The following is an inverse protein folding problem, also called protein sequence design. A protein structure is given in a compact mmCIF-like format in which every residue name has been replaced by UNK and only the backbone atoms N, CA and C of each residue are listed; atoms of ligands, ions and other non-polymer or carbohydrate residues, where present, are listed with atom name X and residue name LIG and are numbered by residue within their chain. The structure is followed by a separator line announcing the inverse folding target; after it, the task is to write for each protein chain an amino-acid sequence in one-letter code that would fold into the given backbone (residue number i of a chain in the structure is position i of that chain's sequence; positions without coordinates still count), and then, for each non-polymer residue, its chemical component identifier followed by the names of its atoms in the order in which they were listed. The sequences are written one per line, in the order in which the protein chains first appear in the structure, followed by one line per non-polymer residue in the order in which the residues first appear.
data_IF_776719611685
#
_entry.id   IF_776719611685
#
_cell.length_a   1.000
_cell.length_b   1.000
_cell.length_c   1.000
_cell.angle_alpha   90.00
_cell.angle_beta   90.00
_cell.angle_gamma   90.00
#
_symmetry.space_group_name_H-M   'P 1'
#
loop_
_entity.id
_entity.type
_entity.pdbx_description
1 polymer ?
#
# COMPACT_ATOMS: atom_id res chain seq x y z
N UNK A 1 -64.29 9.07 -69.54
CA UNK A 1 -64.99 10.58 -69.17
C UNK A 1 -64.16 10.35 -67.78
N UNK A 2 -62.98 11.51 -68.59
CA UNK A 2 -62.90 12.64 -68.00
C UNK A 2 -62.68 12.81 -66.26
N UNK A 3 -61.57 13.72 -65.85
CA UNK A 3 -61.04 15.00 -66.07
C UNK A 3 -60.12 15.38 -64.71
N UNK A 4 -58.73 15.24 -65.36
CA UNK A 4 -58.66 16.59 -64.51
C UNK A 4 -57.78 16.71 -63.29
N UNK A 5 -55.84 16.62 -62.92
CA UNK A 5 -55.01 17.79 -62.75
C UNK A 5 -55.37 18.11 -61.35
N UNK A 6 -54.06 18.02 -60.53
CA UNK A 6 -53.99 19.00 -59.44
C UNK A 6 -52.86 18.88 -58.97
N UNK A 7 -51.44 19.13 -59.54
CA UNK A 7 -50.25 19.65 -59.35
C UNK A 7 -50.31 20.71 -58.02
N UNK A 8 -49.15 19.94 -56.96
CA UNK A 8 -49.24 21.29 -55.68
C UNK A 8 -47.57 20.98 -55.78
N UNK A 9 -46.79 22.08 -55.41
CA UNK A 9 -45.28 22.05 -55.61
C UNK A 9 -44.96 21.61 -54.32
N UNK A 10 -43.25 21.08 -54.50
CA UNK A 10 -43.00 20.83 -53.96
C UNK A 10 -41.99 22.03 -53.00
N UNK A 11 -42.55 22.27 -51.47
CA UNK A 11 -41.95 23.19 -50.53
C UNK A 11 -40.58 22.60 -50.22
N UNK A 12 -39.24 23.46 -50.60
CA UNK A 12 -37.93 23.42 -50.04
C UNK A 12 -38.22 23.55 -48.70
N UNK A 13 -37.71 22.43 -47.81
CA UNK A 13 -37.87 22.94 -46.47
C UNK A 13 -36.12 22.88 -46.23
N UNK A 14 -35.96 24.36 -46.63
CA UNK A 14 -34.33 24.67 -45.95
C UNK A 14 -34.34 24.41 -44.11
N UNK A 15 -33.49 22.65 -44.46
CA UNK A 15 -33.21 22.43 -42.69
C UNK A 15 -31.82 24.00 -42.53
N UNK A 16 -32.27 24.61 -41.14
CA UNK A 16 -31.56 25.56 -40.89
C UNK A 16 -29.80 24.75 -40.02
N UNK A 17 -29.10 24.89 -40.80
CA UNK A 17 -28.00 24.73 -40.46
C UNK A 17 -27.83 25.03 -38.40
N UNK A 18 -27.72 23.99 -37.54
CA UNK A 18 -27.36 24.30 -36.16
C UNK A 18 -26.74 25.32 -35.90
N UNK A 19 -27.01 26.48 -34.80
CA UNK A 19 -26.28 27.46 -34.50
C UNK A 19 -25.16 27.35 -34.35
N UNK A 20 -23.79 27.33 -34.46
CA UNK A 20 -22.83 27.14 -33.87
C UNK A 20 -22.65 27.21 -32.29
N UNK A 21 -22.79 26.14 -31.31
CA UNK A 21 -22.54 26.21 -29.63
C UNK A 21 -21.94 27.29 -28.88
N UNK A 22 -22.51 27.84 -27.94
CA UNK A 22 -21.55 28.95 -27.28
C UNK A 22 -20.00 28.68 -26.90
N UNK A 23 -19.13 29.84 -27.25
CA UNK A 23 -17.76 29.67 -26.78
C UNK A 23 -17.17 28.88 -25.14
N UNK A 24 -18.05 29.90 -24.83
CA UNK A 24 -18.43 29.38 -23.06
C UNK A 24 -18.14 27.65 -22.75
N UNK A 25 -19.20 26.87 -23.69
CA UNK A 25 -19.27 25.33 -23.40
C UNK A 25 -17.98 25.09 -23.51
N UNK A 26 -17.06 25.25 -24.66
CA UNK A 26 -15.72 24.75 -24.79
C UNK A 26 -14.90 24.96 -23.79
N UNK A 27 -14.80 26.29 -23.07
CA UNK A 27 -14.18 26.73 -22.06
C UNK A 27 -14.06 26.04 -20.78
N UNK A 28 -15.64 25.97 -20.56
CA UNK A 28 -15.96 24.69 -19.46
C UNK A 28 -15.72 23.64 -19.29
N UNK A 29 -15.64 22.73 -20.55
CA UNK A 29 -15.23 21.16 -20.89
C UNK A 29 -13.53 21.67 -20.99
N UNK A 30 -12.77 22.39 -21.35
CA UNK A 30 -11.75 22.73 -20.77
C UNK A 30 -11.22 23.05 -19.65
N UNK A 31 -12.08 23.87 -18.55
CA UNK A 31 -11.29 23.98 -17.18
C UNK A 31 -11.93 22.40 -16.47
N UNK A 32 -13.42 22.08 -16.70
CA UNK A 32 -13.94 21.08 -16.07
C UNK A 32 -13.95 19.92 -16.35
N UNK A 33 -13.48 19.64 -17.24
CA UNK A 33 -13.40 18.05 -18.52
C UNK A 33 -15.28 17.77 -18.50
N UNK A 34 -15.13 16.86 -19.39
CA UNK A 34 -16.36 16.41 -20.59
C UNK A 34 -16.39 14.94 -19.54
N UNK A 35 -17.63 14.16 -19.69
CA UNK A 35 -17.54 13.23 -18.74
C UNK A 35 -16.58 11.73 -18.87
N UNK A 36 -15.95 12.19 -19.82
CA UNK A 36 -14.90 10.92 -20.17
C UNK A 36 -13.44 11.68 -20.35
N UNK A 37 -12.79 12.86 -20.61
CA UNK A 37 -11.98 13.28 -20.37
C UNK A 37 -11.72 14.50 -18.89
N UNK A 38 -10.95 14.62 -18.05
CA UNK A 38 -10.82 15.28 -16.91
C UNK A 38 -9.75 16.61 -17.48
N UNK A 39 -10.08 17.86 -16.90
CA UNK A 39 -10.18 18.80 -17.36
C UNK A 39 -8.97 19.64 -16.76
N UNK A 40 -8.12 20.65 -17.32
CA UNK A 40 -7.13 21.29 -16.83
C UNK A 40 -7.23 21.70 -15.32
N UNK A 41 -8.66 21.49 -14.42
CA UNK A 41 -8.37 21.74 -13.03
C UNK A 41 -8.05 20.52 -12.12
N UNK A 42 -8.75 19.41 -12.96
CA UNK A 42 -8.56 18.42 -12.25
C UNK A 42 -6.62 17.82 -12.50
N UNK A 43 -6.18 18.21 -13.64
CA UNK A 43 -4.73 17.78 -13.35
C UNK A 43 -4.03 18.68 -12.75
N UNK A 44 -4.59 20.29 -12.45
CA UNK A 44 -4.03 21.09 -11.83
C UNK A 44 -3.93 21.02 -9.76
N UNK A 45 -5.16 20.22 -10.13
CA UNK A 45 -5.56 19.91 -8.52
C UNK A 45 -4.39 18.29 -7.98
N UNK A 46 -4.51 17.70 -8.86
CA UNK A 46 -3.98 16.14 -9.00
C UNK A 46 -2.33 16.57 -9.09
N UNK A 47 -1.89 17.56 -9.80
CA UNK A 47 -0.39 17.78 -9.80
C UNK A 47 -0.11 18.67 -8.54
N UNK A 48 -0.59 19.78 -7.72
CA UNK A 48 -0.70 20.30 -6.36
C UNK A 48 -0.52 19.18 -5.10
N UNK A 49 -2.06 18.69 -5.27
CA UNK A 49 -1.77 17.17 -4.42
C UNK A 49 -0.59 16.73 -4.22
N UNK A 50 0.00 16.06 -5.62
CA UNK A 50 1.22 15.18 -5.93
C UNK A 50 2.60 15.98 -4.84
N UNK A 51 2.74 17.35 -5.44
CA UNK A 51 3.77 18.32 -4.79
C UNK A 51 3.32 17.99 -2.94
N UNK A 52 2.78 18.45 -2.78
CA UNK A 52 2.34 18.43 -1.28
C UNK A 52 2.57 17.23 -0.85
N UNK A 53 2.47 16.06 -1.52
CA UNK A 53 2.29 14.85 -0.76
C UNK A 53 3.92 14.42 -0.69
N UNK A 54 4.91 15.66 -1.86
CA UNK A 54 5.81 14.73 -1.94
C UNK A 54 7.09 15.91 -1.63
N UNK A 55 6.40 16.72 -0.91
CA UNK A 55 7.28 17.48 -0.28
C UNK A 55 7.77 17.16 1.30
N UNK A 56 7.43 16.84 2.05
CA UNK A 56 7.87 16.08 3.19
C UNK A 56 9.20 15.52 2.71
N UNK A 57 8.94 14.76 1.59
CA UNK A 57 10.47 13.61 0.70
C UNK A 57 11.48 14.73 0.59
N UNK A 58 11.03 15.45 -0.27
CA UNK A 58 12.16 16.39 -0.48
C UNK A 58 12.59 16.99 0.24
N UNK A 59 11.84 17.94 1.26
CA UNK A 59 12.56 18.85 2.46
C UNK A 59 13.57 18.18 3.28
N UNK A 60 12.88 16.14 3.41
CA UNK A 60 13.87 15.62 4.37
C UNK A 60 15.59 15.47 3.58
N UNK A 61 15.43 15.05 2.29
CA UNK A 61 16.64 15.65 1.27
C UNK A 61 17.09 16.81 1.11
N UNK A 62 16.88 17.78 1.72
CA UNK A 62 17.39 19.15 1.41
C UNK A 62 17.62 19.35 2.59
N UNK A 63 17.37 18.97 3.89
CA UNK A 63 17.75 19.12 4.99
C UNK A 63 18.94 18.17 5.59
N UNK A 64 18.88 16.95 4.79
CA UNK A 64 19.90 16.03 5.12
C UNK A 64 20.95 15.94 4.13
N UNK A 65 20.77 16.86 3.01
CA UNK A 65 22.16 17.28 2.13
C UNK A 65 23.12 18.88 3.05
N UNK A 66 22.71 19.43 4.10
CA UNK A 66 23.05 20.77 4.44
C UNK A 66 23.87 20.07 6.16
N UNK A 67 24.45 21.51 6.52
CA UNK A 67 24.74 21.36 8.05
C UNK A 67 23.09 21.22 8.63
N UNK A 68 23.56 21.07 10.37
CA UNK A 68 21.84 21.60 11.23
C UNK A 68 21.80 22.81 11.10
N UNK A 69 22.32 23.81 11.13
CA UNK A 69 22.53 25.23 10.98
C UNK A 69 21.43 25.85 10.34
N UNK A 70 21.41 25.21 9.20
CA UNK A 70 20.46 25.43 7.91
C UNK A 70 19.40 25.17 8.42
N UNK A 71 18.46 24.82 9.45
CA UNK A 71 17.66 24.70 9.88
C UNK A 71 17.20 25.97 10.72
N UNK A 72 18.39 26.49 11.83
CA UNK A 72 17.98 28.04 12.12
C UNK A 72 18.15 29.31 11.01
N UNK A 73 17.90 29.06 9.91
CA UNK A 73 17.87 29.91 8.82
C UNK A 73 16.51 31.08 9.03
N UNK A 74 16.57 32.06 8.49
CA UNK A 74 15.12 32.91 8.40
C UNK A 74 14.43 32.44 7.20
N UNK A 75 15.42 32.53 6.41
CA UNK A 75 14.59 31.19 5.25
C UNK A 75 14.78 29.86 5.08
N UNK A 76 13.83 28.86 5.36
CA UNK A 76 14.11 27.47 5.09
C UNK A 76 14.59 27.43 3.47
N UNK A 77 16.28 26.29 3.31
CA UNK A 77 16.47 26.55 2.29
C UNK A 77 15.59 25.40 1.57
N UNK A 78 16.04 25.73 -0.03
CA UNK A 78 14.92 25.06 -0.96
C UNK A 78 15.13 24.59 -1.63
N UNK A 79 17.03 24.24 -1.72
CA UNK A 79 17.57 23.80 -2.52
C UNK A 79 18.64 22.75 -1.40
N UNK A 80 19.00 20.98 -2.19
CA UNK A 80 19.93 20.58 -1.91
C UNK A 80 21.56 21.40 -1.45
N UNK A 81 22.23 21.11 -0.59
CA UNK A 81 23.10 21.51 -0.24
C UNK A 81 24.23 20.25 -0.69
N UNK A 82 25.51 20.38 -0.26
CA UNK A 82 26.77 19.45 -0.94
C UNK A 82 26.96 18.38 0.36
N UNK A 83 26.62 18.36 1.43
CA UNK A 83 26.82 17.08 2.89
C UNK A 83 25.87 16.21 2.93
N UNK A 84 25.47 16.06 2.00
CA UNK A 84 24.48 14.70 1.79
C UNK A 84 25.21 13.38 2.33
N UNK A 85 26.70 13.42 1.46
CA UNK A 85 27.68 12.42 1.70
C UNK A 85 28.01 11.94 3.29
N UNK A 86 28.72 13.25 3.58
CA UNK A 86 28.85 13.28 5.20
C UNK A 86 28.15 13.10 5.89
N UNK A 87 26.87 13.20 5.89
CA UNK A 87 25.69 12.92 7.13
C UNK A 87 25.36 11.67 7.21
N UNK A 88 25.11 10.90 5.46
CA UNK A 88 25.51 9.43 5.41
C UNK A 88 26.49 8.55 6.58
N UNK A 89 28.00 9.30 6.18
CA UNK A 89 29.07 8.37 6.72
C UNK A 89 28.93 8.82 7.94
N UNK A 90 28.47 9.62 8.60
CA UNK A 90 28.07 9.91 10.12
C UNK A 90 26.50 9.21 10.18
N UNK A 91 25.63 8.75 9.78
CA UNK A 91 24.90 7.95 10.62
C UNK A 91 25.28 6.87 10.35
N UNK A 92 26.56 6.33 9.36
CA UNK A 92 27.01 4.63 9.31
C UNK A 92 28.02 4.65 10.41
N UNK A 93 28.66 5.65 10.61
CA UNK A 93 29.36 5.65 11.70
C UNK A 93 28.71 5.67 13.51
N UNK A 94 27.54 6.00 13.68
CA UNK A 94 26.66 6.30 14.82
C UNK A 94 25.65 4.85 14.98
N UNK A 95 25.65 4.95 13.81
CA UNK A 95 24.45 3.46 14.29
C UNK A 95 24.76 2.35 13.19
N UNK A 96 24.55 0.67 13.90
CA UNK A 96 24.54 -0.27 13.47
C UNK A 96 23.70 -0.31 11.94
N UNK A 97 23.98 0.74 10.84
CA UNK A 97 22.80 1.02 10.04
C UNK A 97 22.81 -0.63 8.92
N UNK A 98 24.06 -1.27 8.48
CA UNK A 98 23.55 -1.89 7.86
C UNK A 98 22.93 -3.63 8.42
N UNK A 99 23.49 -3.63 10.10
CA UNK A 99 22.59 -4.60 10.34
C UNK A 99 21.19 -4.30 10.59
N UNK A 100 21.07 -3.35 11.29
CA UNK A 100 19.61 -2.67 11.20
C UNK A 100 18.42 -3.24 10.15
N UNK A 101 19.48 -3.00 8.79
CA UNK A 101 18.96 -2.67 7.35
C UNK A 101 18.52 -4.07 7.14
N UNK A 102 19.12 -5.39 7.50
CA UNK A 102 19.63 -6.53 7.13
C UNK A 102 18.50 -7.02 8.03
N UNK A 103 17.96 -6.76 9.28
CA UNK A 103 17.33 -7.28 10.00
C UNK A 103 15.85 -6.67 9.69
N UNK A 104 15.88 -5.19 9.30
CA UNK A 104 14.20 -5.04 9.15
C UNK A 104 13.96 -5.50 7.65
N UNK A 105 14.46 -5.83 6.49
CA UNK A 105 14.77 -6.39 5.17
C UNK A 105 13.97 -8.46 5.37
N UNK A 106 14.86 -8.46 6.54
CA UNK A 106 14.76 -10.13 7.18
C UNK A 106 13.33 -10.21 7.73
N UNK A 107 12.89 -9.15 8.31
CA UNK A 107 11.96 -9.45 9.24
C UNK A 107 10.71 -9.11 8.33
N UNK A 108 10.51 -8.00 7.45
CA UNK A 108 9.36 -7.56 6.55
C UNK A 108 9.31 -8.57 5.55
N UNK A 109 10.19 -9.24 4.96
CA UNK A 109 10.37 -10.55 4.03
C UNK A 109 9.01 -11.33 4.76
N UNK A 110 9.85 -12.08 6.04
CA UNK A 110 9.13 -12.96 6.07
C UNK A 110 7.96 -12.96 7.16
N UNK A 111 7.69 -11.73 7.85
CA UNK A 111 6.10 -11.46 7.67
C UNK A 111 5.13 -11.32 7.11
N UNK A 112 5.68 -10.72 5.75
CA UNK A 112 4.66 -10.74 4.41
C UNK A 112 4.57 -11.80 3.50
N UNK A 113 5.71 -13.02 3.71
CA UNK A 113 5.59 -14.18 3.29
C UNK A 113 4.00 -15.14 3.96
N UNK A 114 4.80 -15.16 5.38
CA UNK A 114 3.76 -15.84 5.93
C UNK A 114 2.31 -14.90 6.33
N UNK A 115 2.44 -13.83 6.01
CA UNK A 115 1.06 -13.47 6.27
C UNK A 115 0.19 -13.34 4.78
N UNK A 116 1.03 -13.05 3.85
CA UNK A 116 0.14 -13.98 2.18
C UNK A 116 -0.30 -15.42 2.53
N UNK A 117 0.83 -16.08 2.44
CA UNK A 117 0.51 -17.41 2.78
C UNK A 117 -0.48 -18.08 3.38
N UNK A 118 -0.47 -17.84 4.74
CA UNK A 118 -1.68 -18.11 5.90
C UNK A 118 -3.23 -17.32 5.13
N UNK A 119 -3.09 -16.40 5.11
CA UNK A 119 -4.11 -14.93 4.94
C UNK A 119 -4.54 -16.11 3.36
N UNK A 120 -4.31 -16.72 2.51
CA UNK A 120 -4.48 -16.88 1.57
C UNK A 120 -5.30 -18.45 1.59
N UNK A 121 -4.46 -18.97 2.78
CA UNK A 121 -5.08 -20.32 2.59
C UNK A 121 -6.33 -20.19 3.43
N UNK A 122 -6.31 -19.79 5.00
CA UNK A 122 -7.18 -19.03 5.22
C UNK A 122 -8.63 -18.58 4.48
N UNK A 123 -8.17 -17.32 3.98
CA UNK A 123 -9.40 -17.00 3.15
C UNK A 123 -10.26 -18.06 1.91
N UNK A 124 -9.15 -18.98 1.42
CA UNK A 124 -10.02 -19.66 0.75
C UNK A 124 -10.61 -21.34 1.60
N UNK A 125 -9.95 -21.08 2.73
CA UNK A 125 -10.66 -22.21 3.60
C UNK A 125 -11.95 -21.81 3.93
N UNK A 126 -12.47 -20.03 4.38
CA UNK A 126 -13.45 -19.51 4.52
C UNK A 126 -14.25 -18.95 3.39
N UNK A 127 -13.49 -18.82 2.09
CA UNK A 127 -14.49 -18.92 0.63
C UNK A 127 -15.24 -20.20 0.54
N UNK A 128 -14.50 -21.10 0.04
CA UNK A 128 -14.88 -21.93 -0.69
C UNK A 128 -15.14 -23.46 -0.02
N UNK A 129 -14.67 -23.30 0.89
CA UNK A 129 -14.89 -24.73 1.92
C UNK A 129 -16.19 -24.60 2.98
N UNK A 130 -16.78 -26.12 2.76
CA UNK A 130 -17.35 -26.09 4.57
C UNK A 130 -17.60 -27.04 4.81
N UNK A 131 -17.96 -26.31 5.96
CA UNK A 131 -17.24 -27.07 7.70
C UNK A 131 -17.85 -26.58 8.76
N UNK A 132 -18.24 -27.20 9.66
CA UNK A 132 -18.90 -26.54 10.84
C UNK A 132 -18.43 -25.58 11.48
N UNK A 133 -19.33 -24.54 11.53
CA UNK A 133 -18.51 -23.07 12.59
C UNK A 133 -17.93 -22.45 11.72
N UNK A 134 -17.81 -22.20 10.62
CA UNK A 134 -16.91 -21.40 9.36
C UNK A 134 -17.65 -19.85 9.67
N UNK A 135 -18.85 -19.65 9.76
CA UNK A 135 -19.47 -18.28 9.82
C UNK A 135 -18.88 -17.61 11.57
N UNK A 136 -19.39 -18.59 12.38
CA UNK A 136 -18.98 -18.27 13.91
C UNK A 136 -17.30 -17.84 14.14
N UNK A 137 -16.42 -18.75 13.42
CA UNK A 137 -14.95 -18.08 13.35
C UNK A 137 -14.88 -17.32 12.28
N UNK A 138 -15.47 -17.51 11.40
CA UNK A 138 -14.87 -15.89 10.17
C UNK A 138 -15.50 -14.56 11.24
N UNK A 139 -16.69 -14.99 11.74
CA UNK A 139 -17.40 -13.55 12.97
C UNK A 139 -16.14 -13.16 13.93
N UNK A 140 -15.49 -14.13 14.18
CA UNK A 140 -14.30 -14.13 15.74
C UNK A 140 -12.96 -13.23 14.74
N UNK A 141 -12.49 -13.76 13.51
CA UNK A 141 -11.76 -12.79 13.00
C UNK A 141 -12.15 -11.51 13.03
N UNK A 142 -13.68 -11.63 12.34
CA UNK A 142 -13.70 -10.08 12.57
C UNK A 142 -13.69 -9.14 13.61
N UNK A 143 -14.54 -10.02 14.13
CA UNK A 143 -14.65 -8.82 15.87
C UNK A 143 -12.80 -9.03 16.56
N UNK A 144 -12.04 -9.67 16.24
CA UNK A 144 -10.42 -9.05 16.61
C UNK A 144 -9.94 -8.05 16.07
N UNK A 145 -10.60 -7.53 14.47
CA UNK A 145 -10.31 -6.14 13.96
C UNK A 145 -10.74 -5.18 14.66
N UNK A 146 -12.16 -5.53 15.44
CA UNK A 146 -11.93 -3.81 16.59
C UNK A 146 -11.57 -3.82 17.63
N UNK A 147 -10.61 -4.79 18.15
CA UNK A 147 -9.79 -4.74 19.03
C UNK A 147 -8.28 -4.20 18.69
N UNK A 148 -8.04 -2.75 19.30
CA UNK A 148 -6.46 -2.10 18.56
C UNK A 148 -5.31 -2.74 19.59
N UNK A 149 -4.62 -3.19 18.49
CA UNK A 149 -3.82 -3.70 18.87
C UNK A 149 -2.77 -3.43 19.74
N UNK A 150 -2.45 -2.17 19.94
CA UNK A 150 -2.14 -1.20 20.99
C UNK A 150 -2.16 -1.87 22.44
N UNK A 151 -3.42 -2.06 22.80
CA UNK A 151 -3.85 -2.97 24.30
C UNK A 151 -3.31 -4.02 24.73
N UNK A 152 -2.73 -4.90 23.58
CA UNK A 152 -2.25 -6.25 23.44
C UNK A 152 -0.49 -5.91 23.65
N UNK A 153 -0.41 -4.96 23.80
CA UNK A 153 1.43 -4.98 23.83
C UNK A 153 1.99 -5.51 25.01
N UNK A 154 1.58 -4.84 25.95
CA UNK A 154 1.64 -4.99 27.57
C UNK A 154 1.78 -6.34 27.93
N UNK A 155 0.70 -7.27 27.77
CA UNK A 155 0.51 -8.60 27.60
C UNK A 155 1.57 -9.19 26.84
N UNK A 156 1.89 -8.83 25.46
CA UNK A 156 2.90 -9.53 24.77
C UNK A 156 4.17 -9.39 24.83
N UNK A 157 4.50 -8.55 25.59
CA UNK A 157 5.81 -8.36 25.57
C UNK A 157 6.06 -9.13 27.17
N UNK A 158 4.90 -9.01 28.04
CA UNK A 158 5.37 -10.16 29.27
C UNK A 158 5.47 -11.56 29.08
N UNK A 159 4.78 -12.21 27.27
CA UNK A 159 5.02 -13.27 26.90
C UNK A 159 6.05 -13.66 26.42
N UNK A 160 6.53 -12.38 25.68
CA UNK A 160 7.78 -12.68 25.24
C UNK A 160 9.01 -12.87 26.30
N UNK A 161 8.85 -12.09 27.47
CA UNK A 161 9.79 -12.06 28.56
C UNK A 161 9.91 -13.61 28.83
N UNK A 162 8.77 -14.14 29.75
CA UNK A 162 8.66 -15.08 30.12
C UNK A 162 9.18 -16.42 28.70
N UNK A 163 9.47 -16.06 28.04
CA UNK A 163 9.65 -16.89 26.76
C UNK A 163 11.08 -17.00 26.58
N UNK A 164 11.77 -15.94 27.15
CA UNK A 164 13.15 -15.63 26.86
C UNK A 164 13.63 -15.03 25.53
N UNK A 165 12.48 -14.44 24.86
CA UNK A 165 12.73 -14.16 23.29
C UNK A 165 12.96 -13.07 23.41
N UNK A 166 12.87 -11.90 24.61
CA UNK A 166 13.55 -10.61 24.51
C UNK A 166 14.73 -10.72 23.59
N UNK A 167 15.24 -9.48 22.57
CA UNK A 167 16.41 -9.22 22.07
C UNK A 167 16.43 -10.18 20.94
N UNK A 168 15.57 -11.21 20.70
CA UNK A 168 15.27 -11.99 19.94
C UNK A 168 14.85 -11.02 18.66
N UNK A 169 14.76 -11.32 16.98
CA UNK A 169 14.31 -11.43 15.85
C UNK A 169 12.71 -12.26 15.89
N UNK A 170 12.80 -13.46 16.49
CA UNK A 170 11.95 -13.98 16.42
C UNK A 170 10.50 -13.32 17.46
N UNK A 171 10.85 -12.80 18.46
CA UNK A 171 10.03 -12.25 19.12
C UNK A 171 9.03 -10.86 18.40
N UNK A 172 9.57 -10.12 17.37
CA UNK A 172 8.90 -9.43 16.38
C UNK A 172 7.84 -10.60 15.33
N UNK A 173 8.48 -11.35 15.06
CA UNK A 173 8.00 -12.32 13.65
C UNK A 173 7.43 -12.89 14.14
N UNK A 174 7.04 -13.68 15.26
CA UNK A 174 6.08 -14.84 15.55
C UNK A 174 4.84 -14.33 15.75
N UNK A 175 4.06 -13.49 16.12
CA UNK A 175 2.77 -12.65 16.81
C UNK A 175 2.37 -12.02 15.87
N UNK A 176 3.50 -11.76 14.60
CA UNK A 176 2.77 -11.15 12.99
C UNK A 176 2.32 -12.29 12.24
N UNK A 177 2.71 -13.62 11.74
CA UNK A 177 3.05 -14.57 11.12
C UNK A 177 1.43 -14.48 10.74
N UNK A 178 0.19 -13.99 11.27
CA UNK A 178 -0.85 -14.06 10.89
C UNK A 178 -2.08 -12.91 11.23
N UNK A 179 -2.38 -12.23 9.81
CA UNK A 179 -2.80 -11.05 10.81
C UNK A 179 -4.90 -11.44 10.97
N UNK A 180 -5.97 -10.68 11.38
CA UNK A 180 -7.20 -10.88 10.88
C UNK A 180 -7.41 -9.91 9.76
N UNK A 181 -7.02 -9.11 9.21
CA UNK A 181 -7.55 -8.13 8.08
C UNK A 181 -6.95 -9.08 6.83
N UNK A 182 -5.85 -9.99 7.05
CA UNK A 182 -5.20 -10.36 5.90
C UNK A 182 -6.15 -11.67 5.26
N UNK A 183 -6.49 -12.15 6.87
CA UNK A 183 -7.59 -13.52 6.21
C UNK A 183 -8.92 -13.06 5.95
N UNK A 184 -9.64 -11.98 5.95
CA UNK A 184 -10.64 -10.92 6.10
C UNK A 184 -10.43 -10.59 4.49
N UNK A 185 -9.49 -10.31 4.17
CA UNK A 185 -9.14 -9.29 3.08
C UNK A 185 -9.06 -10.69 1.53
N UNK A 186 -8.37 -11.09 1.74
CA UNK A 186 -8.42 -12.25 0.93
C UNK A 186 -9.68 -13.23 0.58
N UNK A 187 -10.20 -13.37 2.30
CA UNK A 187 -11.72 -13.95 1.78
C UNK A 187 -12.64 -13.34 1.11
N UNK A 188 -12.63 -11.75 1.63
CA UNK A 188 -13.33 -11.10 0.66
C UNK A 188 -13.16 -11.58 -0.91
N UNK A 189 -11.77 -11.36 -1.36
CA UNK A 189 -11.54 -11.45 -2.97
C UNK A 189 -11.68 -12.67 -3.43
N UNK A 190 -11.40 -13.65 -2.74
CA UNK A 190 -11.65 -14.89 -3.08
C UNK A 190 -13.34 -15.38 -3.33
N UNK A 191 -13.92 -15.17 -2.74
CA UNK A 191 -15.26 -14.67 -2.65
C UNK A 191 -15.58 -14.65 -4.15
N UNK A 192 -15.46 -13.23 -4.79
CA UNK A 192 -15.77 -12.21 -5.93
C UNK A 192 -15.31 -12.85 -6.90
N UNK A 193 -13.93 -13.32 -6.66
CA UNK A 193 -12.94 -13.67 -8.04
C UNK A 193 -13.21 -15.37 -8.37
N UNK A 194 -13.73 -16.34 -7.74
CA UNK A 194 -14.04 -17.56 -7.81
C UNK A 194 -15.56 -18.05 -7.79
N UNK A 195 -15.82 -18.41 -9.00
CA UNK A 195 -17.35 -18.97 -9.13
C UNK A 195 -17.34 -20.22 -8.31
N UNK A 196 -18.57 -20.30 -7.68
CA UNK A 196 -18.75 -21.85 -7.26
C UNK A 196 -18.67 -23.04 -7.86
N UNK A 197 -19.24 -22.90 -9.20
CA UNK A 197 -19.30 -23.73 -10.48
C UNK A 197 -17.55 -24.05 -10.38
N UNK A 198 -16.48 -23.35 -10.47
CA UNK A 198 -15.21 -23.54 -11.12
C UNK A 198 -14.81 -24.57 -9.95
N UNK A 199 -14.80 -24.70 -8.28
CA UNK A 199 -14.53 -25.39 -7.04
C UNK A 199 -15.32 -26.77 -7.64
N UNK A 200 -16.52 -26.92 -8.13
CA UNK A 200 -17.43 -27.91 -8.36
C UNK A 200 -17.07 -28.59 -9.48
N UNK A 201 -16.72 -28.25 -10.84
CA UNK A 201 -16.31 -28.47 -11.82
C UNK A 201 -14.71 -29.42 -11.49
N UNK A 202 -13.51 -28.36 -10.60
CA UNK A 202 -12.74 -29.39 -10.64
C UNK A 202 -12.73 -30.63 -9.81
N UNK A 203 -13.59 -30.67 -8.49
CA UNK A 203 -13.88 -31.74 -7.70
C UNK A 203 -14.65 -33.14 -8.73
N UNK A 204 -15.15 -32.74 -9.45
CA UNK A 204 -15.79 -33.65 -10.31
C UNK A 204 -14.94 -34.57 -11.25
N UNK A 205 -13.61 -33.72 -11.75
CA UNK A 205 -12.34 -34.18 -12.64
C UNK A 205 -11.48 -34.64 -11.56
N UNK A 206 -11.59 -34.94 -9.90
CA UNK A 206 -11.00 -35.91 -9.21
C UNK A 206 -10.03 -34.59 -8.38
N UNK A 207 -9.86 -33.62 -8.45
CA UNK A 207 -8.86 -32.36 -7.83
C UNK A 207 -9.44 -32.45 -6.38
N UNK A 208 -7.99 -33.10 -5.72
CA UNK A 208 -8.00 -32.73 -4.72
C UNK A 208 -8.47 -31.07 -3.62
N UNK A 209 -8.89 -30.67 -2.64
CA UNK A 209 -8.68 -29.42 -2.11
C UNK A 209 -7.73 -28.79 -2.18
N UNK A 210 -6.22 -29.58 -1.84
CA UNK A 210 -4.81 -28.96 -2.05
C UNK A 210 -4.69 -28.36 -3.31
N UNK A 211 -5.04 -29.51 -4.32
CA UNK A 211 -5.05 -29.73 -5.81
C UNK A 211 -5.77 -28.17 -6.56
N UNK A 212 -7.21 -28.12 -5.77
CA UNK A 212 -8.02 -26.91 -5.78
C UNK A 212 -7.25 -25.35 -5.70
N UNK A 213 -7.20 -25.86 -4.73
CA UNK A 213 -6.14 -24.11 -3.77
C UNK A 213 -5.17 -24.02 -4.74
N UNK A 214 -4.33 -25.07 -4.92
CA UNK A 214 -2.86 -24.34 -5.67
C UNK A 214 -3.23 -23.99 -7.48
N UNK A 215 -3.71 -24.74 -8.14
CA UNK A 215 -4.30 -24.14 -9.30
C UNK A 215 -5.12 -23.65 -9.66
N UNK A 216 -5.74 -23.48 -8.49
CA UNK A 216 -7.46 -22.93 -8.68
C UNK A 216 -7.44 -21.52 -8.03
N UNK A 217 -7.25 -21.58 -6.96
CA UNK A 217 -6.92 -20.26 -5.72
C UNK A 217 -5.92 -19.41 -5.57
N UNK A 218 -4.94 -19.93 -5.84
CA UNK A 218 -3.91 -19.28 -5.55
C UNK A 218 -3.53 -18.50 -7.28
N UNK A 219 -3.60 -18.98 -8.65
CA UNK A 219 -3.50 -18.10 -9.48
C UNK A 219 -4.52 -17.02 -9.48
N UNK A 220 -5.80 -17.46 -9.25
CA UNK A 220 -6.74 -16.10 -9.21
C UNK A 220 -6.60 -15.39 -8.20
N UNK A 221 -5.79 -15.65 -6.97
CA UNK A 221 -5.79 -14.71 -6.00
C UNK A 221 -4.33 -13.75 -5.97
N UNK A 222 -3.51 -14.08 -7.40
CA UNK A 222 -1.98 -13.40 -7.34
C UNK A 222 -2.38 -11.66 -7.16
N UNK A 223 -3.41 -11.17 -7.74
CA UNK A 223 -3.34 -9.52 -7.87
C UNK A 223 -3.90 -9.35 -6.49
N UNK A 224 -4.55 -9.95 -5.62
CA UNK A 224 -4.96 -9.69 -4.22
C UNK A 224 -3.41 -10.09 -3.31
N UNK A 225 -2.60 -10.66 -3.23
CA UNK A 225 -2.16 -11.50 -2.70
C UNK A 225 -0.91 -10.63 -2.59
N UNK A 226 0.30 -9.94 -3.65
CA UNK A 226 0.44 -8.56 -4.40
C UNK A 226 -0.03 -7.74 -3.24
N UNK A 227 -1.28 -7.07 -3.62
CA UNK A 227 -1.76 -6.13 -2.77
C UNK A 227 -1.26 -5.85 -1.20
N UNK A 228 -1.97 -7.04 -0.78
CA UNK A 228 -1.70 -7.39 0.64
C UNK A 228 0.11 -7.62 0.88
N UNK A 229 0.72 -8.40 0.29
CA UNK A 229 1.89 -8.75 0.57
C UNK A 229 2.86 -6.87 0.68
N UNK A 230 2.41 -6.24 -0.41
CA UNK A 230 2.99 -4.68 -0.38
C UNK A 230 2.35 -4.02 0.96
N UNK A 231 1.36 -4.05 1.39
CA UNK A 231 0.50 -3.52 2.73
C UNK A 231 1.42 -4.03 3.97
N UNK A 232 1.45 -5.52 3.70
CA UNK A 232 2.42 -6.14 4.99
C UNK A 232 3.83 -5.84 4.83
N UNK A 233 4.54 -5.29 4.12
CA UNK A 233 5.54 -5.39 3.70
C UNK A 233 5.63 -3.86 4.55
N UNK A 234 5.33 -2.69 3.93
CA UNK A 234 4.82 -1.82 4.47
C UNK A 234 4.57 -1.33 5.85
N UNK A 235 4.03 -1.75 5.96
CA UNK A 235 3.63 -1.89 8.05
C UNK A 235 4.88 -2.72 8.57
N UNK A 236 5.19 -3.86 8.00
CA UNK A 236 6.28 -4.46 8.85
C UNK A 236 7.57 -3.04 8.78
N UNK A 237 8.08 -3.29 8.10
CA UNK A 237 9.06 -2.02 7.37
C UNK A 237 9.04 -0.88 8.27
N UNK A 238 7.78 -0.07 8.53
CA UNK A 238 7.45 1.02 9.14
C UNK A 238 7.26 0.83 10.28
N UNK A 239 7.22 -0.70 11.49
CA UNK A 239 6.92 -0.54 12.64
C UNK A 239 8.24 -0.26 13.49
N UNK A 240 8.04 0.57 14.62
CA UNK A 240 8.45 1.08 15.59
C UNK A 240 8.43 0.56 16.64
N UNK A 241 7.37 0.63 17.39
CA UNK A 241 7.15 0.87 18.54
C UNK A 241 7.15 -1.07 19.16
N UNK A 242 6.89 -1.79 18.61
CA UNK A 242 6.79 -2.79 18.42
C UNK A 242 8.49 -3.76 18.78
N UNK A 243 9.43 -3.52 17.64
CA UNK A 243 10.48 -3.84 18.15
C UNK A 243 11.30 -3.01 18.82
N UNK A 244 10.93 -1.80 18.92
CA UNK A 244 11.18 -0.65 20.08
C UNK A 244 11.48 -1.83 21.37
N UNK A 245 10.42 -2.22 22.00
CA UNK A 245 10.31 -2.78 23.15
C UNK A 245 11.36 -4.14 23.10
N UNK A 246 10.94 -4.86 22.27
CA UNK A 246 11.03 -6.32 22.57
C UNK A 246 12.65 -6.94 21.90
N UNK A 247 13.26 -5.69 21.01
CA UNK A 247 14.43 -5.92 20.79
C UNK A 247 15.72 -5.19 21.44
N UNK A 248 16.41 -5.61 21.42
CA UNK A 248 17.87 -4.41 22.38
C UNK A 248 18.92 -4.09 20.90
N UNK A 249 19.73 -3.50 21.67
CA UNK A 249 21.15 -2.54 20.57
C UNK A 249 21.65 -3.91 20.13
N UNK A 250 21.31 -4.89 20.09
CA UNK A 250 22.42 -6.30 19.24
C UNK A 250 21.56 -6.72 17.86
N UNK A 251 20.30 -6.01 18.07
CA UNK A 251 19.46 -6.66 16.62
C UNK A 251 18.45 -5.74 16.34
N UNK A 252 19.26 -4.40 16.08
CA UNK A 252 18.15 -3.43 15.92
C UNK A 252 17.54 -3.77 14.45
N UNK A 253 15.96 -2.84 14.82
CA UNK A 253 15.38 -2.83 13.21
C UNK A 253 16.23 -1.19 12.78
N UNK A 254 15.89 -0.94 11.13
CA UNK A 254 16.16 0.40 10.93
C UNK A 254 15.29 1.11 11.25
N UNK A 255 13.92 1.09 11.77
CA UNK A 255 13.37 2.11 12.86
C UNK A 255 13.74 2.51 14.28
N UNK A 256 13.97 1.61 14.59
CA UNK A 256 14.83 1.37 15.78
C UNK A 256 16.56 1.91 16.10
N UNK A 257 16.67 1.79 15.14
CA UNK A 257 18.72 2.36 14.78
C UNK A 257 18.60 3.78 14.55
N UNK A 258 17.58 4.41 13.66
CA UNK A 258 18.12 5.38 13.59
C UNK A 258 17.03 6.35 14.78
N UNK A 259 16.13 5.57 15.50
CA UNK A 259 15.74 6.54 16.77
C UNK A 259 16.76 7.18 17.76
N UNK A 260 17.83 6.14 17.61
CA UNK A 260 18.86 6.53 18.72
C UNK A 260 19.53 7.55 18.05
N UNK A 261 19.48 8.34 16.30
CA UNK A 261 20.36 9.34 16.17
C UNK A 261 19.98 10.71 16.73
N UNK A 262 18.10 10.31 17.43
CA UNK A 262 17.63 11.31 18.26
C UNK A 262 17.80 11.31 19.67
N UNK A 263 18.24 10.31 20.25
CA UNK A 263 18.80 10.06 22.05
C UNK A 263 19.84 10.78 22.06
N UNK A 264 20.47 11.49 21.42
CA UNK A 264 22.00 12.54 22.12
C UNK A 264 21.56 13.59 22.22
N UNK A 265 22.49 14.21 23.02
CA UNK A 265 22.22 15.20 24.14
C UNK A 265 21.93 16.65 23.01
N UNK A 266 23.13 16.53 21.84
CA UNK A 266 22.69 17.48 20.48
C UNK A 266 22.16 16.35 19.87
N UNK A 267 20.65 16.57 18.76
CA UNK A 267 20.61 16.01 17.84
C UNK A 267 20.95 17.04 16.70
N UNK A 268 21.29 16.57 15.75
CA UNK A 268 21.77 16.67 14.52
C UNK A 268 20.80 15.95 13.63
N UNK A 269 19.70 17.56 13.41
CA UNK A 269 18.36 16.83 12.40
C UNK A 269 18.87 16.74 10.76
N UNK A 270 20.30 17.37 10.72
CA UNK A 270 20.26 16.91 9.16
C UNK A 270 20.90 15.54 8.88
N UNK A 271 21.73 15.00 9.77
CA UNK A 271 22.36 13.40 9.75
C UNK A 271 20.67 12.25 10.22
N UNK A 272 20.08 12.94 10.96
CA UNK A 272 18.52 12.05 11.24
C UNK A 272 17.75 12.12 9.83
N UNK A 273 17.89 13.22 9.27
CA UNK A 273 17.09 13.42 7.94
C UNK A 273 17.82 12.75 7.00
N UNK A 274 19.14 12.55 6.27
CA UNK A 274 19.84 11.97 5.55
C UNK A 274 19.44 10.36 6.25
N UNK A 275 19.67 10.28 7.15
CA UNK A 275 19.17 8.77 7.38
C UNK A 275 17.70 8.23 7.25
N UNK A 276 16.86 8.96 7.21
CA UNK A 276 15.44 9.02 6.96
C UNK A 276 15.26 8.98 5.62
N UNK A 277 16.01 9.33 4.72
CA UNK A 277 16.60 9.58 3.34
C UNK A 277 16.78 7.86 2.90
N UNK A 278 17.49 7.39 3.32
CA UNK A 278 17.90 6.52 3.37
C UNK A 278 17.22 5.12 3.99
N UNK A 279 17.14 5.09 4.99
CA UNK A 279 15.26 4.35 5.09
C UNK A 279 13.95 4.24 4.55
N UNK A 280 14.46 5.40 3.48
CA UNK A 280 12.96 5.52 2.58
C UNK A 280 13.21 4.71 1.20
N UNK A 281 14.66 4.85 0.84
CA UNK A 281 15.16 4.08 -0.40
C UNK A 281 13.86 2.63 -0.59
N UNK A 282 14.65 1.43 0.38
CA UNK A 282 13.84 0.48 -0.09
C UNK A 282 12.43 0.55 -0.23
N UNK A 283 11.52 1.22 0.12
CA UNK A 283 10.42 1.20 0.35
C UNK A 283 10.23 1.78 -1.17
N UNK A 284 10.79 3.07 -1.61
CA UNK A 284 10.59 3.23 -2.98
C UNK A 284 11.04 2.34 -3.94
N UNK A 285 11.75 1.40 -4.07
CA UNK A 285 12.41 0.31 -4.84
C UNK A 285 10.91 -0.61 -4.94
N UNK A 286 10.53 -1.06 -3.69
CA UNK A 286 9.45 -2.03 -3.62
C UNK A 286 8.25 -1.51 -4.42
N UNK A 287 7.86 -0.03 -4.49
CA UNK A 287 6.74 0.61 -4.57
C UNK A 287 6.78 0.84 -6.16
N UNK A 288 8.36 0.81 -7.24
CA UNK A 288 8.50 1.19 -7.99
C UNK A 288 8.02 -0.16 -8.89
N UNK A 289 8.50 -1.92 -8.12
CA UNK A 289 8.53 -3.24 -8.58
C UNK A 289 7.02 -3.19 -8.73
N UNK A 290 6.58 -3.22 -7.27
CA UNK A 290 5.35 -3.62 -7.03
C UNK A 290 4.19 -2.94 -7.91
N UNK A 291 4.62 -1.76 -7.96
CA UNK A 291 3.43 -0.48 -8.82
C UNK A 291 3.01 -1.13 -9.84
N UNK A 292 2.98 -2.01 -10.63
CA UNK A 292 2.39 -2.83 -12.29
C UNK A 292 0.85 -3.47 -11.45
N UNK A 293 1.41 -4.22 -10.36
CA UNK A 293 0.01 -5.14 -9.62
C UNK A 293 -0.76 -4.48 -8.98
N UNK A 294 -0.36 -3.21 -8.50
CA UNK A 294 -1.81 -2.29 -8.07
C UNK A 294 -2.46 -1.92 -9.10
N UNK A 295 -1.88 -1.39 -9.87
CA UNK A 295 -2.49 -0.74 -10.83
C UNK A 295 -3.56 -1.91 -11.53
N UNK A 296 -3.21 -2.79 -11.83
CA UNK A 296 -3.73 -3.63 -12.36
C UNK A 296 -5.05 -4.02 -11.73
N UNK A 297 -4.66 -4.42 -9.78
CA UNK A 297 -5.31 -4.82 -9.24
C UNK A 297 -6.95 -3.59 -8.79
N UNK A 298 -6.46 -3.04 -8.78
CA UNK A 298 -7.49 -1.79 -8.46
C UNK A 298 -8.32 -1.43 -9.80
N UNK A 299 -8.25 -1.66 -11.00
CA UNK A 299 -8.63 -1.55 -12.45
C UNK A 299 -9.61 -2.95 -12.30
N UNK A 300 -9.41 -4.24 -12.13
CA UNK A 300 -9.93 -5.12 -12.19
C UNK A 300 -11.06 -5.11 -11.03
N UNK A 301 -11.20 -4.05 -10.17
CA UNK A 301 -12.59 -3.62 -8.73
C UNK A 301 -13.05 -2.45 -9.49
N UNK A 302 -13.03 -1.61 -10.43
CA UNK A 302 -13.60 -0.30 -10.66
C UNK A 302 -14.27 -0.63 -12.23
N UNK A 303 -13.80 -2.12 -12.70
CA UNK A 303 -14.85 -2.50 -14.24
C UNK A 303 -15.98 -3.52 -13.93
N UNK A 304 -16.01 -3.52 -12.41
CA UNK A 304 -17.58 -4.48 -12.49
C UNK A 304 -18.38 -3.49 -11.91
N UNK A 305 -18.66 -2.26 -12.14
CA UNK A 305 -19.62 -1.41 -11.18
C UNK A 305 -20.01 -1.02 -12.55
#
# INVERSE_FOLDING_TARGET
MSTIEGTAPAGSSTAGRPAPAPARSTLRKRIFGSGEKPGFLTYGLLLAFLLSSAYPLWWSAVIGSRSNEALGETWPPLLPGGNFWTNVGEVFDTIPFWLALGNSVLISCIITVSVVGFSTLAGYAFAKLRFKGRNGLMLMVVATMAIPTQLGIIPLFMVMRTLGWTGEIGAVVVPTLVTAFGVFFMRQYLVDVIPDELIESARMDGASMISTFRHVAIPAARPAMAILGLFTFMTAWTDFLWPLLVLDAGNPTLQTALSQLQSARYVDYSVVLAGAVLATLPLLVLFVLAGKQLISGIMQGAVKG
#
